data_IF_259921907806
#
_entry.id   IF_259921907806
#
_cell.length_a   1.000
_cell.length_b   1.000
_cell.length_c   1.000
_cell.angle_alpha   90.00
_cell.angle_beta   90.00
_cell.angle_gamma   90.00
#
_symmetry.space_group_name_H-M   'P 1'
#
loop_
_entity.id
_entity.type
_entity.pdbx_description
1 polymer ?
#
# COMPACT_ATOMS: atom_id res chain seq x y z
N UNK A 1 3.48 -9.77 8.35
CA UNK A 1 2.76 -8.59 7.13
C UNK A 1 2.85 -8.96 6.06
N UNK A 2 2.00 -9.79 5.44
CA UNK A 2 1.89 -9.98 3.53
C UNK A 2 0.97 -9.05 2.94
N UNK A 3 1.55 -8.10 2.26
CA UNK A 3 0.89 -6.99 1.56
C UNK A 3 1.01 -7.70 0.09
N UNK A 4 -0.57 -8.08 0.13
CA UNK A 4 -1.21 -9.12 -1.66
C UNK A 4 -0.62 -8.02 -2.61
N UNK A 5 0.16 -7.52 -2.81
CA UNK A 5 0.78 -6.88 -3.71
C UNK A 5 1.41 -8.40 -4.72
N UNK A 6 0.80 -8.73 -5.72
CA UNK A 6 1.37 -9.27 -6.31
C UNK A 6 2.44 -8.78 -7.85
N UNK A 7 3.72 -8.86 -6.86
CA UNK A 7 5.05 -8.29 -7.51
C UNK A 7 5.31 -9.00 -9.04
N UNK A 8 4.76 -8.57 -10.38
CA UNK A 8 5.33 -9.75 -11.37
C UNK A 8 6.80 -9.30 -11.97
N UNK A 9 7.09 -9.87 -12.02
CA UNK A 9 8.73 -9.60 -12.41
C UNK A 9 8.58 -9.14 -13.86
N UNK A 10 9.58 -7.72 -14.03
CA UNK A 10 9.11 -7.32 -15.21
C UNK A 10 10.63 -7.83 -15.30
N UNK A 11 10.89 -7.86 -16.45
CA UNK A 11 12.60 -8.33 -17.16
C UNK A 11 12.90 -8.51 -18.89
N UNK A 12 13.12 -8.00 -19.18
CA UNK A 12 13.31 -7.72 -20.77
C UNK A 12 15.15 -8.09 -20.33
N UNK A 13 15.16 -9.62 -20.78
CA UNK A 13 16.59 -10.04 -21.01
C UNK A 13 17.78 -9.64 -22.08
N UNK A 14 16.79 -8.73 -23.15
CA UNK A 14 17.48 -8.91 -24.03
C UNK A 14 18.29 -7.26 -23.87
N UNK A 15 18.01 -6.35 -22.79
CA UNK A 15 17.99 -4.98 -22.48
C UNK A 15 18.55 -4.78 -20.81
N UNK A 16 18.56 -5.71 -20.55
CA UNK A 16 18.73 -5.79 -19.06
C UNK A 16 19.12 -6.86 -18.55
N UNK A 17 20.06 -6.45 -17.52
CA UNK A 17 21.00 -7.69 -16.38
C UNK A 17 20.36 -7.04 -15.29
N UNK A 18 19.86 -8.73 -14.79
CA UNK A 18 19.20 -8.73 -13.45
C UNK A 18 20.60 -9.03 -12.52
N UNK A 19 20.10 -7.57 -11.19
CA UNK A 19 21.13 -7.88 -9.97
C UNK A 19 20.55 -8.57 -8.80
N UNK A 20 21.19 -8.77 -7.98
CA UNK A 20 20.52 -9.59 -6.86
C UNK A 20 21.73 -9.50 -5.14
N UNK A 21 20.96 -9.02 -4.39
CA UNK A 21 21.55 -9.48 -2.73
C UNK A 21 21.13 -10.15 -2.09
N UNK A 22 22.25 -11.14 -1.56
CA UNK A 22 21.46 -12.31 -0.16
C UNK A 22 21.26 -11.00 0.78
N UNK A 23 21.54 -9.98 1.30
CA UNK A 23 21.27 -9.07 2.40
C UNK A 23 20.14 -8.51 2.51
N UNK A 24 19.53 -8.34 3.53
CA UNK A 24 18.21 -7.70 3.49
C UNK A 24 18.49 -6.24 3.45
N UNK A 25 17.38 -5.93 2.31
CA UNK A 25 17.37 -4.36 2.15
C UNK A 25 16.58 -3.79 2.91
N UNK A 26 16.82 -3.12 4.15
CA UNK A 26 16.02 -1.94 5.20
C UNK A 26 15.19 -1.36 4.30
N UNK A 27 13.79 -1.21 5.01
CA UNK A 27 12.95 -0.33 5.02
C UNK A 27 13.21 0.92 5.94
N UNK A 28 12.94 2.38 5.68
CA UNK A 28 13.01 3.39 6.39
C UNK A 28 11.37 3.31 7.12
N UNK A 29 12.03 3.99 8.35
CA UNK A 29 10.95 4.20 9.51
C UNK A 29 9.62 5.03 9.31
N UNK A 30 10.11 6.20 7.82
CA UNK A 30 8.90 6.72 7.29
C UNK A 30 8.74 5.98 5.79
N UNK A 31 9.36 4.78 5.49
CA UNK A 31 8.67 4.54 4.34
C UNK A 31 7.59 4.34 4.08
N UNK A 32 6.30 5.41 3.14
CA UNK A 32 5.10 5.17 2.94
C UNK A 32 4.66 4.37 2.06
N UNK A 33 5.51 3.52 1.28
CA UNK A 33 5.09 2.68 0.42
C UNK A 33 5.49 1.08 0.81
N UNK A 34 6.63 1.12 1.51
CA UNK A 34 7.13 -0.21 2.27
C UNK A 34 7.08 -1.65 1.24
N UNK A 35 7.64 -1.20 0.55
CA UNK A 35 7.92 -2.72 -0.71
C UNK A 35 9.08 -3.66 0.38
N UNK A 36 8.25 -4.72 -0.34
CA UNK A 36 8.92 -6.01 0.76
C UNK A 36 10.38 -5.91 0.67
N UNK A 37 11.06 -6.30 1.13
CA UNK A 37 12.52 -6.46 1.50
C UNK A 37 12.99 -7.67 0.17
N UNK A 38 12.43 -8.88 0.23
CA UNK A 38 12.34 -9.85 -0.83
C UNK A 38 12.33 -8.85 -2.51
N UNK A 39 11.58 -8.38 -2.56
CA UNK A 39 11.40 -7.28 -3.87
C UNK A 39 12.47 -6.42 -4.12
N UNK A 40 12.85 -5.90 -3.17
CA UNK A 40 14.01 -4.77 -2.54
C UNK A 40 15.35 -6.05 -2.84
N UNK A 41 15.49 -7.07 -2.99
CA UNK A 41 16.63 -7.42 -2.86
C UNK A 41 17.24 -7.92 -4.42
N UNK A 42 16.52 -7.47 -5.52
CA UNK A 42 16.14 -7.42 -6.79
C UNK A 42 16.24 -6.11 -7.32
N UNK A 43 17.22 -5.93 -8.41
CA UNK A 43 16.91 -4.86 -9.41
C UNK A 43 17.53 -5.21 -11.13
N UNK A 44 17.12 -4.29 -11.63
CA UNK A 44 17.30 -4.45 -12.80
C UNK A 44 18.56 -2.86 -13.15
N UNK A 45 19.71 -3.47 -14.49
CA UNK A 45 20.13 -2.39 -14.97
C UNK A 45 20.53 -2.67 -16.52
N UNK A 46 20.52 -1.41 -17.38
CA UNK A 46 20.49 -1.81 -18.30
C UNK A 46 21.83 -2.43 -18.96
N UNK A 47 22.02 -3.61 -19.60
CA UNK A 47 23.58 -4.08 -20.35
C UNK A 47 24.47 -2.88 -21.08
N UNK A 48 24.17 -2.18 -22.00
CA UNK A 48 24.51 -1.12 -21.92
C UNK A 48 24.75 -0.19 -21.28
N UNK A 49 25.74 0.28 -20.33
CA UNK A 49 25.57 1.49 -19.52
C UNK A 49 25.28 2.37 -19.85
N UNK A 50 25.52 3.15 -21.24
CA UNK A 50 24.95 4.31 -21.78
C UNK A 50 23.55 4.50 -22.11
N UNK A 51 22.92 3.31 -22.18
CA UNK A 51 21.58 3.43 -21.99
C UNK A 51 20.94 3.65 -21.07
N UNK A 52 19.37 4.05 -21.05
CA UNK A 52 18.19 3.69 -20.30
C UNK A 52 17.76 2.43 -19.97
N UNK A 53 17.02 2.77 -18.87
CA UNK A 53 16.13 1.28 -18.39
C UNK A 53 14.75 1.96 -19.06
N UNK A 54 13.48 1.48 -19.84
CA UNK A 54 12.97 2.01 -20.43
C UNK A 54 11.40 0.97 -20.59
N UNK A 55 10.31 1.08 -20.07
CA UNK A 55 9.01 0.34 -20.09
C UNK A 55 8.09 0.93 -20.03
N UNK A 56 6.82 0.84 -20.54
CA UNK A 56 5.81 1.48 -20.17
C UNK A 56 4.14 0.73 -20.25
N UNK A 57 3.29 1.00 -19.79
CA UNK A 57 1.95 1.15 -19.00
C UNK A 57 1.36 1.36 -20.08
N UNK A 58 -0.03 0.80 -20.37
CA UNK A 58 -1.32 1.51 -21.15
C UNK A 58 -2.30 1.76 -20.24
N UNK A 59 -3.41 3.02 -20.50
CA UNK A 59 -4.14 3.50 -19.35
C UNK A 59 -5.37 2.48 -19.70
N UNK A 60 -5.90 2.05 -18.39
CA UNK A 60 -7.13 1.62 -18.45
C UNK A 60 -7.93 2.21 -18.34
N UNK A 61 -8.92 2.61 -19.18
CA UNK A 61 -9.88 3.33 -19.14
C UNK A 61 -11.18 2.98 -18.03
N UNK A 62 -11.52 4.17 -17.61
CA UNK A 62 -12.52 3.28 -16.47
C UNK A 62 -14.23 3.91 -16.94
N UNK A 63 -15.01 3.62 -16.30
CA UNK A 63 -16.04 3.71 -17.18
C UNK A 63 -16.64 4.63 -17.24
N UNK A 64 -16.67 5.86 -15.94
CA UNK A 64 -16.97 7.22 -15.85
C UNK A 64 -16.26 8.22 -16.04
N UNK A 65 -15.05 7.71 -15.96
CA UNK A 65 -13.61 8.81 -16.43
C UNK A 65 -12.80 8.38 -17.86
N UNK A 66 -12.75 8.98 -18.90
CA UNK A 66 -12.01 9.08 -20.17
C UNK A 66 -10.25 8.85 -19.77
N UNK A 67 -9.79 9.50 -18.89
CA UNK A 67 -8.69 9.46 -18.41
C UNK A 67 -8.48 9.72 -16.92
N UNK A 68 -8.33 8.16 -16.58
CA UNK A 68 -7.70 7.69 -15.06
C UNK A 68 -6.77 8.26 -15.10
N UNK A 69 -6.38 9.01 -13.71
CA UNK A 69 -4.92 9.61 -13.02
C UNK A 69 -4.07 8.54 -12.80
N UNK A 70 -2.61 8.70 -13.34
CA UNK A 70 -1.92 7.66 -12.51
C UNK A 70 -0.90 8.28 -11.36
N UNK A 71 -0.80 7.53 -10.39
CA UNK A 71 0.62 7.87 -9.34
C UNK A 71 1.56 6.70 -9.58
N UNK A 72 2.44 6.79 -10.39
CA UNK A 72 3.43 6.11 -10.28
C UNK A 72 4.18 5.73 -8.99
N UNK A 73 5.02 4.60 -8.78
CA UNK A 73 6.14 5.00 -7.33
C UNK A 73 7.13 3.70 -7.98
N UNK A 74 8.54 4.66 -8.37
CA UNK A 74 9.37 3.85 -8.24
C UNK A 74 10.16 3.72 -7.23
N UNK A 75 11.01 2.16 -7.01
CA UNK A 75 11.22 1.61 -5.83
C UNK A 75 13.30 1.68 -6.68
N UNK A 76 13.77 2.15 -5.22
CA UNK A 76 15.24 2.18 -5.48
C UNK A 76 15.36 1.80 -4.49
N UNK A 77 17.17 0.68 -4.63
CA UNK A 77 17.81 0.41 -3.78
C UNK A 77 19.33 0.17 -4.21
N UNK A 78 20.45 0.60 -4.02
CA UNK A 78 21.95 0.00 -3.97
C UNK A 78 22.02 -1.19 -3.48
N UNK A 79 22.47 -2.22 -4.34
CA UNK A 79 22.33 -3.89 -3.78
C UNK A 79 23.86 -4.19 -3.87
N UNK A 80 24.86 -3.26 -4.49
CA UNK A 80 26.23 -3.35 -4.32
C UNK A 80 26.80 -2.69 -3.77
N UNK A 81 27.91 -2.85 -2.39
CA UNK A 81 28.93 -1.91 -2.28
C UNK A 81 29.64 -1.20 -3.21
N UNK A 82 28.99 0.18 -3.43
CA UNK A 82 30.19 0.83 -4.36
C UNK A 82 31.58 1.30 -3.40
N UNK A 83 32.69 1.57 -4.32
CA UNK A 83 33.93 2.01 -4.31
C UNK A 83 33.73 3.38 -3.69
N UNK A 84 34.61 4.17 -3.06
CA UNK A 84 34.59 5.58 -2.80
C UNK A 84 34.78 6.50 -4.03
N UNK A 85 33.53 7.36 -4.13
CA UNK A 85 34.00 8.11 -5.40
C UNK A 85 33.15 7.64 -6.27
N UNK A 86 32.24 6.68 -6.22
CA UNK A 86 31.56 5.96 -7.50
C UNK A 86 29.83 5.80 -6.82
N UNK A 87 29.00 7.10 -7.08
CA UNK A 87 27.97 7.21 -7.17
C UNK A 87 26.95 6.91 -8.38
N UNK A 88 25.91 6.27 -7.87
CA UNK A 88 24.78 6.04 -8.97
C UNK A 88 23.56 7.08 -8.61
N UNK A 89 23.62 8.29 -9.70
CA UNK A 89 22.99 9.00 -9.38
C UNK A 89 21.98 9.12 -10.73
N UNK A 90 20.39 8.96 -10.61
CA UNK A 90 19.46 9.08 -11.66
C UNK A 90 18.60 9.43 -11.71
N UNK A 91 17.94 9.82 -12.88
CA UNK A 91 16.11 10.51 -13.01
C UNK A 91 15.27 9.94 -13.52
N UNK A 92 14.11 10.21 -13.58
CA UNK A 92 13.15 9.38 -14.45
C UNK A 92 12.13 10.57 -15.15
N UNK A 93 11.47 10.15 -16.33
CA UNK A 93 11.25 10.79 -17.28
C UNK A 93 10.04 9.70 -17.76
N UNK A 94 8.63 10.57 -17.99
CA UNK A 94 7.42 10.29 -18.35
C UNK A 94 7.25 10.68 -20.19
N UNK A 95 6.61 9.80 -20.61
CA UNK A 95 6.52 10.39 -22.03
C UNK A 95 7.25 11.94 -22.49
N UNK A 96 8.55 11.19 -22.53
CA UNK A 96 9.70 12.30 -22.47
C UNK A 96 9.84 13.51 -21.61
N UNK A 97 9.22 13.89 -20.45
CA UNK A 97 9.48 14.78 -20.14
C UNK A 97 9.90 14.28 -18.71
N UNK A 98 10.79 15.27 -17.77
CA UNK A 98 11.50 15.18 -16.69
C UNK A 98 10.14 15.01 -15.66
N UNK A 99 10.22 13.75 -15.01
CA UNK A 99 8.47 13.38 -14.03
C UNK A 99 9.42 13.93 -12.64
N UNK A 100 10.68 13.00 -12.30
CA UNK A 100 11.39 13.33 -10.83
C UNK A 100 11.54 14.85 -10.50
N UNK A 101 11.17 15.26 -9.66
CA UNK A 101 11.06 16.46 -9.12
C UNK A 101 13.02 16.80 -9.35
N UNK A 102 13.92 15.72 -8.93
CA UNK A 102 15.08 16.08 -8.19
C UNK A 102 15.58 15.00 -9.08
N UNK A 103 17.36 14.64 -9.40
CA UNK A 103 17.87 14.10 -9.31
C UNK A 103 17.76 12.66 -8.12
N UNK A 104 18.12 11.53 -8.40
CA UNK A 104 18.23 10.51 -6.73
C UNK A 104 19.23 9.70 -6.93
N UNK A 105 20.06 9.11 -5.99
CA UNK A 105 21.45 8.46 -5.33
C UNK A 105 20.28 7.71 -4.53
N UNK A 106 20.21 5.94 -5.19
CA UNK A 106 19.64 5.07 -4.24
C UNK A 106 21.15 4.72 -2.84
N UNK A 107 20.30 4.47 -2.00
CA UNK A 107 21.28 4.06 -0.96
C UNK A 107 21.45 2.78 -0.30
N UNK A 108 22.90 2.40 -0.40
CA UNK A 108 23.36 1.02 0.02
C UNK A 108 22.38 -0.15 1.37
N UNK A 109 21.60 -0.89 0.68
CA UNK A 109 20.94 -1.35 1.29
C UNK A 109 19.84 -0.83 2.37
N UNK A 110 19.18 0.22 1.58
CA UNK A 110 17.71 0.96 1.95
C UNK A 110 17.07 1.01 0.75
N UNK A 111 15.90 0.75 0.94
CA UNK A 111 14.60 0.96 0.50
C UNK A 111 14.31 2.57 0.33
N UNK A 112 14.41 3.14 -1.08
CA UNK A 112 13.69 4.10 -1.38
C UNK A 112 12.53 4.34 -2.44
N UNK A 113 12.38 5.51 -2.52
CA UNK A 113 11.28 5.58 -3.73
C UNK A 113 11.32 6.87 -4.51
N UNK A 114 10.80 6.96 -5.69
CA UNK A 114 10.42 8.68 -5.97
C UNK A 114 9.19 8.06 -6.09
N UNK A 115 7.98 8.97 -6.32
CA UNK A 115 6.82 9.03 -6.93
C UNK A 115 6.01 10.43 -6.94
N UNK A 116 5.27 10.42 -7.81
CA UNK A 116 4.32 11.99 -8.38
C UNK A 116 3.61 12.32 -7.15
N UNK A 117 3.18 13.73 -6.91
CA UNK A 117 2.60 14.33 -5.78
C UNK A 117 1.33 14.41 -7.04
N UNK A 118 0.66 14.57 -8.17
CA UNK A 118 -0.03 14.76 -8.74
C UNK A 118 -0.27 13.41 -9.82
N UNK A 119 -1.33 12.79 -9.83
CA UNK A 119 -1.71 12.23 -10.89
C UNK A 119 -1.42 12.58 -12.44
N UNK A 120 -0.43 11.59 -13.08
CA UNK A 120 -0.26 11.64 -14.59
C UNK A 120 -1.55 11.27 -15.34
N UNK A 121 -1.94 12.21 -16.27
CA UNK A 121 -3.08 12.31 -16.61
C UNK A 121 -3.29 12.27 -18.32
N UNK A 122 -4.20 12.12 -19.35
CA UNK A 122 -4.01 12.66 -20.56
C UNK A 122 -3.18 12.11 -21.41
N UNK A 123 -2.72 10.67 -21.13
CA UNK A 123 -1.97 9.72 -22.30
C UNK A 123 -2.44 8.08 -22.45
N UNK A 124 -2.90 7.65 -23.24
CA UNK A 124 -2.92 6.41 -23.75
C UNK A 124 -2.27 5.27 -23.02
N UNK A 125 -0.76 5.82 -23.27
CA UNK A 125 0.52 4.81 -22.72
C UNK A 125 1.34 5.59 -22.15
N UNK A 126 2.26 5.43 -21.02
CA UNK A 126 2.95 6.10 -20.25
C UNK A 126 4.32 5.31 -20.53
N UNK A 127 5.58 5.61 -21.55
CA UNK A 127 6.74 5.45 -21.56
C UNK A 127 7.06 6.04 -20.15
N UNK A 128 8.11 5.52 -19.85
CA UNK A 128 9.00 5.47 -18.66
C UNK A 128 10.55 5.17 -19.05
N UNK A 129 11.50 5.84 -18.87
CA UNK A 129 12.96 5.93 -18.87
C UNK A 129 13.19 6.15 -17.20
N UNK A 130 14.15 5.47 -17.09
CA UNK A 130 15.13 5.87 -16.14
C UNK A 130 16.56 5.96 -16.51
N UNK A 131 17.42 7.05 -16.50
CA UNK A 131 18.69 7.50 -17.40
C UNK A 131 19.65 7.38 -16.05
N UNK A 132 20.83 7.60 -16.40
CA UNK A 132 22.13 8.46 -15.71
C UNK A 132 21.92 9.83 -15.84
N UNK A 133 22.75 10.27 -14.80
CA UNK A 133 22.84 11.76 -14.78
C UNK A 133 24.36 11.88 -15.24
N UNK A 134 24.74 13.01 -16.00
CA UNK A 134 26.17 13.27 -16.81
C UNK A 134 27.26 13.26 -15.82
N UNK A 135 26.86 13.33 -14.39
CA UNK A 135 28.06 12.91 -13.66
C UNK A 135 28.16 11.60 -12.82
N UNK A 136 27.30 10.96 -13.50
CA UNK A 136 27.94 9.08 -13.00
C UNK A 136 28.00 8.22 -13.68
N UNK A 137 28.51 7.66 -13.40
CA UNK A 137 29.88 6.59 -13.53
C UNK A 137 29.01 5.07 -13.91
N UNK A 138 27.79 4.96 -13.09
CA UNK A 138 27.05 3.84 -13.23
C UNK A 138 26.05 4.29 -14.29
N UNK A 139 25.52 3.25 -14.75
CA UNK A 139 24.34 2.82 -15.26
C UNK A 139 22.92 3.15 -14.42
N UNK A 140 21.55 3.78 -14.67
CA UNK A 140 20.78 3.44 -13.85
C UNK A 140 20.50 2.52 -12.92
N UNK A 141 19.55 2.06 -11.90
CA UNK A 141 19.05 1.05 -11.41
C UNK A 141 17.34 0.97 -10.81
N UNK A 142 16.71 -0.19 -11.42
CA UNK A 142 15.21 0.30 -10.65
C UNK A 142 15.35 -1.40 -10.55
N UNK A 143 14.44 -1.42 -8.50
CA UNK A 143 14.40 -2.69 -8.07
C UNK A 143 12.65 -2.58 -8.40
N UNK A 144 11.79 -1.86 -8.39
CA UNK A 144 10.38 -1.81 -8.85
C UNK A 144 9.69 -0.83 -8.82
N UNK A 145 8.30 -1.11 -9.61
CA UNK A 145 7.41 -0.49 -9.66
C UNK A 145 5.77 -0.63 -9.09
N UNK A 146 5.12 0.44 -9.07
CA UNK A 146 4.09 0.65 -8.15
C UNK A 146 3.37 1.22 -9.33
N UNK A 147 1.79 1.12 -10.21
CA UNK A 147 1.31 2.23 -10.67
C UNK A 147 0.17 2.08 -9.87
N UNK A 148 -0.64 3.18 -9.32
CA UNK A 148 -1.52 3.32 -8.34
C UNK A 148 -2.47 4.27 -9.61
N UNK A 149 -4.17 3.64 -9.67
CA UNK A 149 -4.82 4.51 -10.73
C UNK A 149 -6.05 5.00 -9.60
N UNK A 150 -5.91 6.67 -9.91
CA UNK A 150 -6.61 7.30 -8.68
C UNK A 150 -8.21 7.28 -9.35
N UNK A 151 -9.18 6.71 -8.50
CA UNK A 151 -9.95 6.89 -8.81
C UNK A 151 -10.83 8.46 -8.56
N UNK A 152 -11.71 8.53 -9.47
CA UNK A 152 -12.36 9.71 -8.49
C UNK A 152 -13.46 9.49 -8.15
N UNK A 153 -13.55 10.03 -6.49
CA UNK A 153 -14.43 9.97 -5.69
C UNK A 153 -15.49 11.14 -6.04
N UNK A 154 -16.71 11.26 -7.31
CA UNK A 154 -17.29 12.44 -6.80
C UNK A 154 -18.38 12.37 -5.16
N UNK A 155 -18.37 11.08 -4.48
CA UNK A 155 -19.06 10.94 -3.79
C UNK A 155 -18.30 10.92 -2.05
N UNK A 156 -19.49 11.24 -1.54
CA UNK A 156 -18.54 11.65 -0.31
C UNK A 156 -18.08 10.80 0.42
N UNK A 157 -16.65 11.20 0.96
CA UNK A 157 -15.93 10.16 1.72
C UNK A 157 -16.49 9.69 2.67
N UNK A 158 -15.66 8.32 2.90
CA UNK A 158 -16.22 7.40 4.34
C UNK A 158 -16.29 8.43 5.68
N UNK A 159 -17.28 8.12 6.41
CA UNK A 159 -17.17 9.00 7.61
C UNK A 159 -15.71 8.63 8.65
N UNK A 160 -15.18 9.91 8.65
CA UNK A 160 -13.91 10.43 8.88
C UNK A 160 -13.67 9.27 10.32
N UNK A 161 -14.80 8.90 11.50
CA UNK A 161 -14.29 8.46 12.07
C UNK A 161 -14.36 6.54 12.03
N UNK A 162 -15.00 6.29 11.02
CA UNK A 162 -14.88 4.95 10.73
C UNK A 162 -13.54 4.77 10.00
N UNK A 163 -13.22 5.66 9.08
CA UNK A 163 -12.10 5.70 8.78
C UNK A 163 -10.50 5.42 9.84
N UNK A 164 -10.74 6.84 10.47
CA UNK A 164 -9.64 6.61 11.85
C UNK A 164 -9.86 5.28 12.94
N UNK A 165 -10.99 5.27 12.88
CA UNK A 165 -11.00 3.33 13.53
C UNK A 165 -10.39 2.24 13.12
N UNK A 166 -10.55 2.51 11.42
CA UNK A 166 -10.15 1.21 10.90
C UNK A 166 -8.49 1.82 10.39
N UNK A 167 -8.19 2.43 10.54
CA UNK A 167 -6.72 2.90 10.10
C UNK A 167 -5.92 2.54 11.32
N UNK A 168 -6.60 2.57 12.93
CA UNK A 168 -5.52 1.83 13.80
C UNK A 168 -6.23 0.61 14.15
N UNK A 169 -6.94 0.13 13.91
CA UNK A 169 -7.26 -1.01 13.58
C UNK A 169 -6.07 -2.01 12.77
N UNK A 170 -6.01 -1.46 11.53
CA UNK A 170 -4.90 -1.70 10.42
C UNK A 170 -3.34 -1.91 10.91
N UNK A 171 -3.32 -0.62 11.86
CA UNK A 171 -1.97 -0.07 12.47
C UNK A 171 -1.53 -1.14 13.38
N UNK A 172 -2.61 -1.67 14.37
CA UNK A 172 -2.11 -2.13 15.73
C UNK A 172 -2.15 -3.69 15.28
N UNK A 173 -2.81 -4.25 14.30
CA UNK A 173 -2.83 -5.71 14.17
C UNK A 173 -1.72 -5.97 12.93
N UNK A 174 -1.13 -5.16 12.40
CA UNK A 174 -0.49 -5.11 11.07
C UNK A 174 -0.83 -5.99 9.75
N UNK A 175 -2.03 -5.28 9.86
CA UNK A 175 -3.30 -5.72 8.68
C UNK A 175 -2.67 -5.64 7.32
N UNK A 176 -2.83 -6.45 7.05
CA UNK A 176 -2.55 -6.70 5.08
C UNK A 176 -3.66 -7.64 4.01
N UNK A 177 -4.43 -6.74 4.57
CA UNK A 177 -5.55 -6.99 2.66
C UNK A 177 -5.50 -5.37 1.69
N UNK A 178 -5.88 -5.63 0.76
CA UNK A 178 -5.93 -4.43 0.21
C UNK A 178 -6.49 -3.06 0.69
N UNK A 179 -6.26 -3.17 1.74
CA UNK A 179 -6.45 -1.37 2.71
C UNK A 179 -5.97 -0.69 2.74
N UNK A 180 -6.64 0.17 1.48
CA UNK A 180 -5.19 1.42 1.13
C UNK A 180 -6.64 2.26 0.61
N UNK A 181 -6.29 3.61 0.67
CA UNK A 181 -7.34 4.60 0.14
C UNK A 181 -8.45 4.59 1.11
N UNK A 182 -9.90 5.00 0.69
CA UNK A 182 -10.48 4.93 1.69
C UNK A 182 -11.06 3.60 1.70
N UNK A 183 -12.28 3.48 3.18
CA UNK A 183 -12.60 2.15 2.94
C UNK A 183 -13.61 1.36 2.27
N UNK A 184 -14.59 2.79 1.88
CA UNK A 184 -15.66 2.14 1.31
C UNK A 184 -16.41 2.65 0.10
N UNK A 185 -15.03 3.72 -0.53
CA UNK A 185 -15.41 4.61 -2.02
C UNK A 185 -13.95 4.14 -2.83
N UNK A 186 -14.15 3.46 -3.73
CA UNK A 186 -15.24 3.55 -4.47
C UNK A 186 -15.99 2.17 -4.18
N UNK A 187 -17.41 2.04 -4.25
CA UNK A 187 -18.02 0.69 -3.88
C UNK A 187 -17.23 -0.96 -4.50
N UNK A 188 -16.54 -0.55 -5.49
CA UNK A 188 -15.94 -1.46 -6.33
C UNK A 188 -14.48 -1.70 -5.68
N UNK A 189 -14.23 -0.92 -4.56
CA UNK A 189 -12.71 -1.33 -3.79
C UNK A 189 -12.95 -1.22 -2.77
N UNK A 190 -14.09 -1.64 -2.15
CA UNK A 190 -14.37 -1.70 -0.14
C UNK A 190 -13.02 -2.81 0.01
N UNK A 191 -12.65 -2.20 1.20
CA UNK A 191 -11.65 -2.94 1.93
C UNK A 191 -11.92 -4.46 2.23
N UNK A 192 -11.29 -5.35 2.08
CA UNK A 192 -12.10 -6.82 1.82
C UNK A 192 -11.62 -7.21 3.69
N UNK A 193 -13.68 -8.28 3.73
CA UNK A 193 -13.97 -7.94 4.74
C UNK A 193 -15.10 -7.06 5.48
N UNK A 194 -14.61 -5.85 4.75
CA UNK A 194 -15.74 -4.77 5.57
C UNK A 194 -17.27 -4.96 4.13
N UNK A 195 -18.53 -4.51 5.18
CA UNK A 195 -19.35 -4.39 4.14
C UNK A 195 -19.86 -3.03 5.00
N UNK A 196 -20.20 -2.13 4.42
CA UNK A 196 -20.63 -0.70 4.27
C UNK A 196 -22.05 -0.55 3.43
N UNK A 197 -22.45 0.55 4.76
CA UNK A 197 -24.09 1.55 4.30
C UNK A 197 -23.75 2.69 3.21
N UNK A 198 -24.65 2.66 2.41
CA UNK A 198 -24.31 4.44 1.49
C UNK A 198 -25.70 4.87 1.27
N UNK A 199 -26.14 5.43 2.28
CA UNK A 199 -26.99 6.60 2.26
C UNK A 199 -26.57 7.82 1.01
N UNK A 200 -28.12 7.97 0.35
CA UNK A 200 -27.90 9.50 0.20
C UNK A 200 -27.70 10.91 0.29
N UNK A 201 -27.81 10.60 2.41
CA UNK A 201 -28.59 11.92 2.78
C UNK A 201 -26.64 12.20 3.44
N UNK A 202 -25.81 11.01 3.57
CA UNK A 202 -24.76 11.01 4.13
C UNK A 202 -23.57 10.04 4.08
N UNK A 203 -22.28 10.50 4.75
CA UNK A 203 -21.17 9.51 4.58
C UNK A 203 -21.16 7.64 4.14
N UNK A 204 -20.49 7.15 3.35
CA UNK A 204 -20.39 5.79 3.56
C UNK A 204 -20.21 5.03 4.96
N UNK A 205 -21.36 4.29 5.88
CA UNK A 205 -20.86 3.95 6.99
C UNK A 205 -20.07 2.50 7.04
N UNK A 206 -19.22 1.95 7.85
CA UNK A 206 -18.86 0.82 8.18
C UNK A 206 -19.70 -0.25 9.12
N UNK A 207 -20.75 -1.04 8.35
CA UNK A 207 -21.81 -1.80 8.72
C UNK A 207 -21.49 -3.08 9.48
N UNK A 208 -20.43 -3.88 9.15
CA UNK A 208 -19.80 -5.20 8.74
C UNK A 208 -18.42 -5.26 8.82
N UNK A 209 -17.18 -5.86 10.20
CA UNK A 209 -15.98 -6.09 9.79
C UNK A 209 -15.93 -8.06 9.58
N UNK A 210 -15.34 -7.74 8.98
CA UNK A 210 -14.76 -9.58 9.22
C UNK A 210 -13.04 -9.87 8.93
N UNK A 211 -13.14 -9.95 10.23
CA UNK A 211 -11.24 -10.45 10.27
C UNK A 211 -11.18 -11.66 10.95
N UNK A 212 -11.93 -12.66 10.65
CA UNK A 212 -11.69 -14.30 10.90
C UNK A 212 -10.82 -14.40 10.20
N UNK A 213 -10.06 -15.41 10.83
CA UNK A 213 -8.57 -16.30 10.31
C UNK A 213 -7.89 -15.49 9.86
N UNK A 214 -7.22 -13.98 10.13
CA UNK A 214 -6.49 -13.43 10.17
C UNK A 214 -4.73 -13.04 10.46
N UNK A 215 -4.99 -14.33 11.77
CA UNK A 215 -3.53 -14.17 12.25
C UNK A 215 -3.77 -12.91 13.43
N UNK A 216 -4.52 -12.47 13.64
CA UNK A 216 -4.59 -11.29 14.62
C UNK A 216 -3.72 -11.78 16.02
N UNK A 217 -3.39 -11.07 17.04
CA UNK A 217 -2.82 -11.53 17.95
C UNK A 217 -2.53 -9.86 19.04
N UNK A 218 -2.87 -10.15 20.05
CA UNK A 218 -2.48 -9.22 21.22
C UNK A 218 -4.07 -9.24 21.83
N UNK A 219 -4.39 -8.09 22.43
CA UNK A 219 -5.68 -7.85 22.98
C UNK A 219 -6.58 -7.67 22.13
N UNK A 220 -8.05 -7.19 21.91
CA UNK A 220 -9.14 -6.50 21.77
C UNK A 220 -8.76 -5.22 21.12
N UNK A 221 -8.83 -4.50 19.63
CA UNK A 221 -8.60 -3.16 20.09
C UNK A 221 -10.00 -2.22 20.76
N UNK A 222 -9.21 -1.40 21.86
CA UNK A 222 -10.93 -0.49 21.50
C UNK A 222 -11.60 0.55 20.74
N UNK A 223 -10.98 0.31 19.45
CA UNK A 223 -11.07 1.06 18.85
C UNK A 223 -12.20 0.77 17.83
N UNK A 224 -12.41 -0.47 17.92
CA UNK A 224 -14.00 -1.45 17.09
C UNK A 224 -14.48 -0.51 17.50
N UNK A 225 -15.11 0.13 18.96
CA UNK A 225 -16.24 0.59 19.74
C UNK A 225 -16.18 2.23 18.68
N UNK A 226 -15.45 2.81 17.96
CA UNK A 226 -15.96 4.05 17.20
C UNK A 226 -16.13 3.68 15.73
N UNK A 227 -16.54 2.57 15.40
CA UNK A 227 -17.54 1.95 14.43
C UNK A 227 -18.89 2.12 14.74
N UNK A 228 -19.75 3.42 15.03
CA UNK A 228 -21.16 3.45 15.76
C UNK A 228 -22.03 3.04 14.35
N UNK A 229 -21.88 2.80 13.28
CA UNK A 229 -23.02 2.30 12.76
C UNK A 229 -22.90 0.41 12.23
N UNK A 230 -22.13 -0.39 13.23
CA UNK A 230 -21.06 -1.55 13.40
C UNK A 230 -22.48 -2.23 13.46
N UNK A 231 -22.75 -3.56 12.41
CA UNK A 231 -23.81 -4.31 13.17
C UNK A 231 -23.11 -6.13 12.99
N UNK A 232 -22.24 -6.04 12.78
CA UNK A 232 -21.37 -7.66 12.82
C UNK A 232 -20.07 -7.21 12.83
N UNK A 233 -19.73 -7.98 13.96
CA UNK A 233 -17.90 -7.67 14.29
C UNK A 233 -17.36 -9.50 14.63
N UNK A 234 -16.65 -9.90 13.40
CA UNK A 234 -16.10 -11.66 13.42
C UNK A 234 -14.64 -11.06 13.45
N UNK A 235 -13.84 -11.95 14.75
CA UNK A 235 -12.57 -11.83 15.04
C UNK A 235 -12.77 -12.97 15.22
N UNK A 236 -13.51 -13.98 15.00
CA UNK A 236 -13.27 -15.26 15.47
C UNK A 236 -12.18 -16.14 14.85
N UNK A 237 -11.50 -17.38 15.08
CA UNK A 237 -10.02 -18.54 14.86
C UNK A 237 -8.76 -17.37 14.51
N UNK A 238 -8.76 -16.69 15.54
CA UNK A 238 -7.14 -15.70 15.87
C UNK A 238 -6.86 -15.95 16.97
N UNK A 239 -5.70 -15.41 17.48
CA UNK A 239 -4.70 -15.45 18.33
C UNK A 239 -4.75 -14.61 19.65
N UNK A 240 -6.20 -13.78 19.84
CA UNK A 240 -6.70 -12.73 20.81
C UNK A 240 -6.42 -13.77 21.81
N UNK A 241 -5.99 -12.28 22.64
CA UNK A 241 -5.77 -12.83 24.45
C UNK A 241 -6.50 -10.85 25.15
N UNK A 242 -6.22 -11.52 26.44
CA UNK A 242 -7.11 -10.56 27.20
C UNK A 242 -8.37 -10.08 27.16
N UNK A 243 -9.03 -9.53 28.23
CA UNK A 243 -10.18 -9.59 28.02
C UNK A 243 -11.00 -8.31 26.60
N UNK A 244 -12.50 -8.86 26.74
CA UNK A 244 -13.16 -8.33 25.90
C UNK A 244 -12.99 -6.75 25.96
N UNK A 245 -13.14 -5.65 25.57
CA UNK A 245 -13.03 -4.07 25.76
C UNK A 245 -14.88 -3.76 26.34
N UNK A 246 -15.15 -3.23 27.29
CA UNK A 246 -16.57 -2.44 27.88
C UNK A 246 -17.20 -2.01 26.75
N UNK A 247 -16.02 -0.81 25.95
CA UNK A 247 -16.41 -0.21 25.14
C UNK A 247 -17.20 -0.64 24.08
N UNK A 248 -16.93 -2.33 23.77
CA UNK A 248 -17.90 -2.77 22.60
C UNK A 248 -19.30 -3.41 23.27
N UNK A 249 -19.60 -3.19 24.06
CA UNK A 249 -20.83 -3.28 24.82
C UNK A 249 -21.79 -1.99 24.44
N UNK A 250 -21.28 -0.89 24.06
CA UNK A 250 -21.76 0.50 24.14
C UNK A 250 -22.00 0.70 22.56
N UNK A 251 -20.99 -0.24 21.52
CA UNK A 251 -22.34 -0.47 20.27
C UNK A 251 -23.15 -0.01 20.09
N UNK A 252 -24.03 0.93 19.36
CA UNK A 252 -25.37 1.22 19.45
C UNK A 252 -26.23 0.21 18.39
N UNK A 253 -25.50 -0.19 17.28
CA UNK A 253 -26.01 -0.82 16.13
C UNK A 253 -25.49 -2.24 15.97
N UNK A 254 -24.95 -2.70 16.66
CA UNK A 254 -23.99 -4.53 17.07
C UNK A 254 -25.12 -5.20 17.77
N UNK A 255 -24.98 -6.21 16.55
CA UNK A 255 -26.33 -7.36 16.56
C UNK A 255 -25.29 -8.74 17.06
N UNK A 256 -24.46 -8.82 16.30
CA UNK A 256 -23.36 -10.24 16.36
C UNK A 256 -22.05 -9.23 16.58
N UNK A 257 -21.32 -10.48 17.55
CA UNK A 257 -19.84 -10.30 17.80
C UNK A 257 -19.47 -11.25 17.90
N UNK A 258 -18.77 -12.29 16.89
CA UNK A 258 -18.60 -13.14 16.88
C UNK A 258 -16.61 -13.30 17.20
N UNK A 259 -16.43 -14.04 18.61
CA UNK A 259 -15.07 -14.02 18.91
C UNK A 259 -14.24 -15.63 19.15
N UNK A 260 -15.39 -16.50 18.99
CA UNK A 260 -15.24 -17.82 18.83
C UNK A 260 -14.21 -18.08 18.41
N UNK A 261 -13.17 -18.97 18.85
CA UNK A 261 -11.85 -19.51 18.54
C UNK A 261 -10.53 -18.53 18.83
N UNK A 262 -10.53 -18.06 20.05
CA UNK A 262 -9.64 -16.97 20.38
C UNK A 262 -8.71 -17.76 21.95
N UNK A 263 -7.90 -16.70 22.42
CA UNK A 263 -7.35 -16.81 23.64
C UNK A 263 -7.74 -16.16 24.74
N UNK A 264 -9.30 -15.42 25.00
CA UNK A 264 -9.46 -14.55 25.45
C UNK A 264 -9.84 -14.88 26.98
N UNK A 265 -9.78 -14.04 27.95
CA UNK A 265 -10.24 -14.02 29.31
C UNK A 265 -10.17 -13.15 30.47
N UNK A 266 -11.30 -13.69 31.13
CA UNK A 266 -12.00 -12.22 32.29
C UNK A 266 -13.25 -12.48 31.85
N UNK A 267 -14.34 -11.85 32.37
CA UNK A 267 -16.09 -11.63 31.85
C UNK A 267 -16.48 -11.01 30.70
N UNK A 268 -17.48 -11.22 30.45
CA UNK A 268 -17.86 -10.72 29.84
C UNK A 268 -18.69 -9.27 30.09
N UNK A 269 -18.52 -8.24 29.60
CA UNK A 269 -18.67 -6.72 29.56
C UNK A 269 -20.24 -6.51 30.05
N UNK A 270 -20.60 -6.05 31.03
CA UNK A 270 -22.37 -6.17 31.26
C UNK A 270 -22.85 -5.15 30.27
N UNK A 271 -24.03 -5.06 29.99
CA UNK A 271 -24.84 -4.19 29.23
C UNK A 271 -25.24 -3.03 29.70
N UNK A 272 -24.94 -1.95 29.29
CA UNK A 272 -25.07 -0.61 30.02
C UNK A 272 -26.95 -0.37 29.80
N UNK A 273 -27.02 -0.21 30.91
CA UNK A 273 -28.78 -0.31 31.27
C UNK A 273 -28.94 1.09 31.32
#
# INVERSE_FOLDING_TARGET
>A
MIRMTVWIPLFDPANWTLISTPSMVKTLYNDLFEAPSKVMQTAVTPHDASKSIEFYWDSRPQHNDPSPGYIPVMHFSELQLLPDGVVRELYVNINGHLWSRRNYTPRALFSGYIYGNNPTRGYTRYNVSTDATFNTTLPPIINAVEIFTVISTTNVATDLQDVSAMTAIKAKYQVKKNWMGDPCVAQTFVWDGLTCSYSVSGPPRITGVNMSFSGLNGDISYTFANLKAVQFVDLSHNNLTGSIPDALSQLPSLTILNLMENQLSGSIPPPDF
#
